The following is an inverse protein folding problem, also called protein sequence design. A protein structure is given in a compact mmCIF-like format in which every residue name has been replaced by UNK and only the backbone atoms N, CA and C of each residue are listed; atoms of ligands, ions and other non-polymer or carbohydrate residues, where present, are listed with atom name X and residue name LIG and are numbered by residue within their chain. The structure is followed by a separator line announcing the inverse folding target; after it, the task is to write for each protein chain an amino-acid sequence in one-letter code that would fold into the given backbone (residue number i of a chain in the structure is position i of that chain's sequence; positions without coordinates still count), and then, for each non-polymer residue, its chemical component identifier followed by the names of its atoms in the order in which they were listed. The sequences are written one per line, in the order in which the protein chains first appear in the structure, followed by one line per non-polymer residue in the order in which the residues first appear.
data_IF_529437818342
#
_entry.id   IF_529437818342
#
_cell.length_a   1.000
_cell.length_b   1.000
_cell.length_c   1.000
_cell.angle_alpha   90.00
_cell.angle_beta   90.00
_cell.angle_gamma   90.00
#
_symmetry.space_group_name_H-M   'P 1'
#
loop_
_entity.id
_entity.type
_entity.pdbx_description
1 polymer ?
#
# COMPACT_ATOMS: atom_id res chain seq x y z
N UNK A 1 -12.78 18.10 -0.21
CA UNK A 1 -12.84 16.93 0.26
C UNK A 1 -11.88 16.99 1.50
N UNK A 2 -11.70 16.70 2.48
CA UNK A 2 -10.29 16.20 3.24
C UNK A 2 -9.53 15.17 2.69
N UNK A 3 -8.05 15.17 2.83
CA UNK A 3 -6.97 14.79 2.64
C UNK A 3 -7.21 12.71 3.34
N UNK A 4 -7.98 12.29 2.74
CA UNK A 4 -7.87 10.80 2.98
C UNK A 4 -6.37 10.14 2.67
N UNK A 5 -5.83 9.88 4.60
CA UNK A 5 -4.46 10.05 4.85
C UNK A 5 -3.98 8.42 4.04
N UNK A 6 -3.70 8.60 2.43
CA UNK A 6 -2.92 7.24 1.90
C UNK A 6 -1.49 7.90 2.12
N UNK A 7 -1.36 6.39 2.90
CA UNK A 7 0.40 5.76 2.87
C UNK A 7 1.01 5.60 1.36
N UNK A 8 2.00 5.87 1.10
CA UNK A 8 2.41 5.87 -0.24
C UNK A 8 3.85 7.13 -0.47
N UNK A 9 4.20 6.65 -1.82
CA UNK A 9 5.52 7.47 -2.36
C UNK A 9 4.72 8.04 -3.56
N UNK A 10 5.62 8.79 -4.09
CA UNK A 10 5.79 8.97 -5.24
C UNK A 10 6.45 8.57 -6.48
N UNK A 11 5.90 8.73 -8.00
CA UNK A 11 6.34 7.82 -9.12
C UNK A 11 7.97 7.65 -9.03
N UNK A 12 8.66 6.95 -9.43
CA UNK A 12 9.84 6.32 -9.52
C UNK A 12 10.54 6.14 -8.20
N UNK A 13 10.30 6.31 -7.40
CA UNK A 13 10.68 5.72 -6.26
C UNK A 13 11.42 3.96 -6.19
N UNK A 14 12.05 4.26 -6.27
CA UNK A 14 12.78 2.89 -6.28
C UNK A 14 12.77 1.53 -5.50
N UNK A 15 11.63 0.33 -5.58
CA UNK A 15 11.70 -0.62 -4.47
C UNK A 15 12.61 -1.63 -4.70
N UNK A 16 13.09 -1.92 -3.94
CA UNK A 16 14.35 -3.33 -3.70
C UNK A 16 13.48 -4.61 -4.07
N UNK A 17 13.65 -5.28 -5.13
CA UNK A 17 12.84 -6.68 -5.28
C UNK A 17 14.10 -7.54 -5.79
N UNK A 18 13.48 -9.03 -5.34
CA UNK A 18 14.87 -9.85 -5.57
C UNK A 18 15.63 -10.26 -6.42
N UNK A 19 15.47 -9.43 -7.50
CA UNK A 19 16.67 -9.67 -8.88
C UNK A 19 17.32 -8.29 -8.86
N UNK A 20 16.36 -6.87 -8.71
CA UNK A 20 16.71 -5.90 -8.85
C UNK A 20 16.22 -4.53 -8.55
N UNK A 21 16.43 -3.47 -8.70
CA UNK A 21 15.53 -2.98 -8.11
C UNK A 21 14.27 -2.24 -9.31
N UNK A 22 12.52 -1.87 -8.99
CA UNK A 22 12.03 -1.73 -10.12
C UNK A 22 10.78 -0.19 -9.02
N UNK A 23 11.26 0.33 -9.94
CA UNK A 23 10.26 1.78 -9.77
C UNK A 23 8.66 1.63 -9.23
N UNK A 24 8.21 1.86 -8.33
CA UNK A 24 6.85 1.71 -7.26
C UNK A 24 5.68 1.64 -8.21
N UNK A 25 5.66 2.20 -9.41
CA UNK A 25 4.53 2.11 -10.52
C UNK A 25 4.28 1.44 -11.62
N UNK A 26 5.50 0.49 -11.55
CA UNK A 26 6.26 -0.66 -12.49
C UNK A 26 5.71 -1.56 -12.11
N UNK A 27 5.78 -1.72 -10.44
CA UNK A 27 5.38 -3.28 -9.56
C UNK A 27 4.42 -3.61 -9.91
N UNK A 28 4.37 -4.79 -10.68
CA UNK A 28 3.76 -6.22 -11.30
C UNK A 28 3.27 -7.43 -9.88
N UNK A 29 2.22 -7.77 -10.55
CA UNK A 29 1.94 -9.09 -9.56
C UNK A 29 2.40 -10.10 -9.90
N UNK A 30 2.90 -10.72 -8.79
CA UNK A 30 4.07 -11.51 -8.83
C UNK A 30 5.42 -10.89 -8.79
N UNK A 31 5.70 -9.97 -8.32
CA UNK A 31 6.77 -9.61 -8.33
C UNK A 31 7.23 -9.56 -6.76
N UNK A 32 8.72 -10.07 -6.56
CA UNK A 32 8.93 -10.61 -5.45
C UNK A 32 9.69 -9.47 -4.79
N UNK A 33 9.23 -8.88 -3.72
CA UNK A 33 9.74 -7.59 -3.03
C UNK A 33 11.18 -8.15 -1.52
N UNK A 34 12.01 -7.27 -1.70
CA UNK A 34 12.79 -7.61 -0.42
C UNK A 34 11.93 -6.92 0.74
N UNK A 35 11.30 -7.57 1.95
CA UNK A 35 10.74 -7.36 2.93
C UNK A 35 11.54 -6.57 4.00
N UNK A 36 13.00 -7.87 4.25
CA UNK A 36 14.06 -8.23 5.01
C UNK A 36 15.13 -8.55 4.96
N UNK A 37 16.10 -7.62 5.37
CA UNK A 37 17.76 -8.11 4.27
C UNK A 37 18.48 -8.51 6.34
N UNK A 38 18.28 -7.99 7.18
CA UNK A 38 19.20 -8.93 8.33
C UNK A 38 19.51 -10.76 8.54
N UNK A 39 20.26 -10.84 7.71
CA UNK A 39 20.61 -11.91 7.41
C UNK A 39 20.08 -12.56 6.57
N UNK A 40 19.59 -13.61 6.28
CA UNK A 40 19.12 -14.05 5.19
C UNK A 40 17.95 -13.49 4.77
N UNK A 41 17.84 -13.14 3.32
CA UNK A 41 16.97 -11.99 2.72
C UNK A 41 15.49 -12.81 2.91
N UNK A 42 14.69 -11.73 3.12
CA UNK A 42 13.50 -12.72 3.29
C UNK A 42 12.46 -11.62 2.43
N UNK A 43 11.39 -12.11 1.38
CA UNK A 43 10.71 -11.82 0.27
C UNK A 43 9.26 -11.68 0.59
N UNK A 44 8.65 -11.27 0.03
CA UNK A 44 6.87 -10.90 0.13
C UNK A 44 6.34 -10.84 -1.32
N UNK A 45 5.43 -11.54 -1.65
CA UNK A 45 4.43 -11.16 -3.16
C UNK A 45 3.61 -10.09 -3.47
N UNK A 46 3.90 -9.71 -4.53
CA UNK A 46 3.57 -8.61 -4.79
C UNK A 46 2.06 -8.88 -5.27
N UNK A 47 0.78 -8.70 -4.85
CA UNK A 47 -0.47 -8.70 -5.38
C UNK A 47 -1.23 -7.67 -6.33
N UNK A 48 -2.17 -8.51 -7.12
CA UNK A 48 -2.84 -7.89 -7.74
C UNK A 48 -3.94 -6.70 -7.12
N UNK A 49 -3.52 -6.85 -6.24
CA UNK A 49 -4.20 -4.94 -5.68
C UNK A 49 -3.43 -3.78 -5.52
N UNK A 50 -4.29 -2.70 -7.08
CA UNK A 50 -3.55 -1.78 -6.69
C UNK A 50 -3.57 -0.84 -6.13
N UNK A 51 -2.28 -0.42 -5.54
CA UNK A 51 -2.61 1.00 -4.48
C UNK A 51 -2.83 2.12 -4.70
N UNK A 52 -3.20 2.79 -5.27
CA UNK A 52 -2.80 4.13 -5.39
C UNK A 52 -3.98 5.37 -5.26
N UNK A 53 -3.61 6.16 -5.37
CA UNK A 53 -4.27 7.44 -5.03
C UNK A 53 -3.68 8.97 -5.38
N UNK A 54 -4.52 10.15 -5.58
CA UNK A 54 -4.15 11.21 -6.33
C UNK A 54 -3.11 11.33 -5.29
N UNK A 55 -1.92 12.40 -5.48
CA UNK A 55 -1.01 13.00 -4.62
C UNK A 55 -1.66 14.00 -4.32
N UNK A 56 -1.09 14.13 -2.61
CA UNK A 56 -2.02 15.19 -1.62
C UNK A 56 -1.40 16.32 -1.98
N UNK A 57 -1.75 17.81 -1.57
CA UNK A 57 -1.09 18.97 -1.86
C UNK A 57 0.21 19.12 -0.99
N UNK A 58 0.66 18.07 -0.36
CA UNK A 58 1.98 17.90 0.43
C UNK A 58 2.83 16.99 0.51
N UNK A 59 4.08 16.99 0.00
CA UNK A 59 4.73 15.73 0.13
C UNK A 59 6.26 15.95 1.20
N UNK A 60 6.68 15.16 1.78
CA UNK A 60 8.15 15.44 2.51
C UNK A 60 9.01 14.58 2.64
N UNK A 61 9.71 15.27 2.65
CA UNK A 61 11.42 14.87 2.07
C UNK A 61 12.01 14.84 3.96
N UNK A 62 13.31 14.42 3.97
CA UNK A 62 13.89 14.76 5.44
C UNK A 62 15.40 15.12 4.42
N UNK A 63 16.70 15.71 5.25
CA UNK A 63 18.09 15.53 5.08
C UNK A 63 17.85 16.72 3.36
N UNK A 64 18.51 16.20 2.76
CA UNK A 64 18.79 16.91 1.75
C UNK A 64 18.21 16.01 0.58
N UNK A 65 17.32 14.91 0.92
CA UNK A 65 16.44 14.51 -0.15
C UNK A 65 15.26 15.11 -0.81
N UNK A 66 14.74 14.77 -2.09
CA UNK A 66 13.94 15.24 -2.22
C UNK A 66 12.51 15.19 -1.58
N UNK A 67 11.23 15.21 -1.54
CA UNK A 67 10.09 15.12 -0.42
C UNK A 67 9.80 14.21 -1.99
N UNK A 68 9.17 12.70 -0.92
CA UNK A 68 8.88 11.76 -1.99
C UNK A 68 7.76 10.78 -1.43
N UNK A 69 7.37 11.23 -0.08
CA UNK A 69 6.54 10.22 0.39
C UNK A 69 5.24 10.95 1.31
N UNK A 70 4.13 10.73 1.30
CA UNK A 70 3.01 11.02 2.19
C UNK A 70 2.91 11.16 3.73
N UNK A 71 2.36 12.11 4.76
CA UNK A 71 2.67 12.51 5.64
C UNK A 71 2.09 11.15 6.47
N UNK A 72 1.45 10.03 5.75
CA UNK A 72 0.88 8.86 6.58
C UNK A 72 1.68 8.03 6.67
N UNK A 73 2.81 8.01 5.62
CA UNK A 73 3.99 6.79 5.32
C UNK A 73 4.67 6.35 6.86
N UNK A 74 4.73 5.23 7.41
CA UNK A 74 5.32 4.67 8.16
C UNK A 74 6.73 4.14 7.37
N UNK A 75 8.02 4.89 8.95
CA UNK A 75 9.12 4.54 8.37
C UNK A 75 10.02 3.41 9.87
N UNK A 76 10.66 2.82 9.19
CA UNK A 76 11.55 1.88 10.56
C UNK A 76 12.37 2.88 11.13
N UNK A 77 12.70 2.81 12.45
CA UNK A 77 13.46 3.61 12.80
C UNK A 77 14.30 2.58 14.53
N UNK A 78 15.11 3.45 14.30
CA UNK A 78 15.78 2.42 15.84
C UNK A 78 14.77 3.06 16.97
N UNK A 79 13.99 3.71 16.91
CA UNK A 79 12.95 3.74 18.17
C UNK A 79 11.53 3.35 18.11
N UNK A 80 11.42 2.65 17.00
CA UNK A 80 9.94 2.01 16.61
C UNK A 80 9.52 2.71 15.22
N UNK A 81 8.37 2.44 14.87
CA UNK A 81 8.06 2.67 13.62
C UNK A 81 7.19 4.17 13.73
N UNK A 82 7.82 5.14 12.76
CA UNK A 82 7.57 6.43 12.70
C UNK A 82 6.86 7.05 11.48
N UNK A 83 6.05 7.92 11.66
CA UNK A 83 5.29 8.70 10.30
C UNK A 83 5.01 10.21 10.98
N UNK A 84 5.00 11.19 9.69
CA UNK A 84 4.56 11.94 10.32
C UNK A 84 3.62 12.58 10.33
N UNK A 85 2.97 12.43 10.01
CA UNK A 85 1.35 12.39 10.80
C UNK A 85 0.88 10.78 11.33
N UNK A 86 0.94 10.52 12.67
CA UNK A 86 0.90 9.21 12.98
C UNK A 86 -0.46 8.77 13.08
N UNK A 87 -1.26 10.10 13.15
CA UNK A 87 -3.08 9.42 13.41
C UNK A 87 -3.42 9.30 12.21
N UNK A 88 -3.04 10.02 10.87
CA UNK A 88 -3.27 9.80 9.48
C UNK A 88 -2.92 8.56 8.83
N UNK A 89 -1.80 7.38 9.33
CA UNK A 89 -0.81 6.50 9.19
C UNK A 89 -2.04 5.27 10.43
N UNK A 90 -2.41 5.63 11.17
CA UNK A 90 -3.31 5.02 12.31
C UNK A 90 -5.01 4.81 11.76
N UNK A 91 -4.84 5.63 10.80
CA UNK A 91 -6.39 5.55 10.43
C UNK A 91 -6.17 4.91 9.01
N UNK A 92 -4.87 4.62 8.47
CA UNK A 92 -5.16 3.99 7.29
C UNK A 92 -4.87 2.03 7.50
N UNK A 93 -4.01 1.55 8.78
CA UNK A 93 -3.90 0.89 9.30
C UNK A 93 -3.85 0.73 10.97
N UNK A 94 -5.32 0.83 11.81
CA UNK A 94 -5.33 0.95 13.04
C UNK A 94 -4.64 0.01 13.73
N UNK A 95 -3.96 -1.07 13.22
CA UNK A 95 -2.98 -1.90 14.11
C UNK A 95 -1.76 -1.40 14.05
N UNK A 96 -1.09 -0.49 13.53
CA UNK A 96 0.33 -0.39 13.66
C UNK A 96 0.02 0.91 14.43
N UNK A 97 1.19 0.01 15.52
CA UNK A 97 1.75 1.57 16.65
C UNK A 97 2.64 2.27 15.86
N UNK A 98 2.17 3.83 15.39
CA UNK A 98 3.15 4.74 15.40
C UNK A 98 3.06 5.92 15.83
N UNK A 99 4.33 6.46 16.18
CA UNK A 99 5.13 7.49 16.61
C UNK A 99 5.40 8.21 15.76
N UNK A 100 5.62 9.90 15.83
CA UNK A 100 5.52 10.43 15.26
C UNK A 100 7.20 10.84 14.67
N UNK A 101 7.51 11.03 13.33
CA UNK A 101 8.61 11.16 12.74
C UNK A 101 9.55 12.79 13.30
N UNK A 102 10.38 12.98 13.27
CA UNK A 102 10.93 13.96 13.88
C UNK A 102 12.70 14.02 13.84
N UNK A 103 13.51 15.10 13.09
CA UNK A 103 14.94 15.59 13.83
C UNK A 103 15.13 14.65 15.06
N UNK A 104 16.69 13.87 14.71
CA UNK A 104 16.89 13.20 15.51
C UNK A 104 16.56 11.74 15.51
N UNK A 105 15.47 11.01 14.86
CA UNK A 105 15.54 10.11 14.62
C UNK A 105 16.29 9.62 13.92
N UNK A 106 16.59 7.79 13.74
CA UNK A 106 17.33 7.33 12.92
C UNK A 106 16.88 6.24 11.67
N UNK A 107 16.86 6.61 10.77
CA UNK A 107 16.18 5.56 9.85
C UNK A 107 17.38 4.60 9.42
N UNK A 108 16.62 3.44 8.77
CA UNK A 108 17.10 2.15 8.48
C UNK A 108 17.30 2.09 6.81
N UNK A 109 18.59 1.98 6.58
CA UNK A 109 18.49 2.09 4.97
C UNK A 109 19.47 1.13 4.33
N UNK A 110 19.19 0.05 3.96
CA UNK A 110 19.42 -0.71 2.94
C UNK A 110 20.90 -0.69 2.10
N UNK A 111 21.81 -1.20 2.38
CA UNK A 111 22.95 -1.13 0.92
C UNK A 111 23.18 -2.59 0.89
N UNK A 112 22.64 -2.38 -0.73
CA UNK A 112 23.00 -3.74 -1.35
C UNK A 112 24.34 -3.92 -1.89
N UNK A 113 24.92 -2.68 -1.79
CA UNK A 113 26.99 -3.50 -2.21
C UNK A 113 27.56 -3.90 -1.45
N UNK A 114 27.15 -3.30 0.43
CA UNK A 114 27.88 -4.34 1.68
C UNK A 114 27.02 -5.35 2.19
N UNK A 115 25.59 -5.51 1.52
CA UNK A 115 24.68 -6.18 1.83
C UNK A 115 24.30 -5.89 3.42
N UNK A 116 24.11 -5.00 3.72
CA UNK A 116 24.14 -4.64 5.39
C UNK A 116 23.07 -3.35 5.38
N UNK A 117 22.68 -3.28 6.86
CA UNK A 117 21.89 -1.84 6.89
C UNK A 117 22.93 -1.06 7.53
N UNK A 118 22.55 0.44 6.76
CA UNK A 118 23.29 1.48 7.68
C UNK A 118 22.29 2.30 8.52
N UNK A 119 22.99 3.49 9.36
CA UNK A 119 21.81 4.09 9.83
C UNK A 119 21.82 5.22 9.68
N UNK A 120 20.44 6.50 8.97
CA UNK A 120 20.79 7.43 8.71
C UNK A 120 19.99 8.06 9.57
N UNK A 121 20.34 9.40 11.03
CA UNK A 121 20.28 10.28 11.38
C UNK A 121 19.06 11.44 9.94
N UNK A 122 18.25 12.12 11.07
CA UNK A 122 17.22 12.81 10.48
C UNK A 122 17.96 13.79 11.25
N UNK A 123 18.32 14.84 10.27
CA UNK A 123 19.21 16.03 10.71
C UNK A 123 18.21 17.25 10.01
N UNK A 124 16.91 17.15 9.08
CA UNK A 124 15.66 17.82 8.68
C UNK A 124 14.94 17.06 8.56
N UNK A 125 13.58 17.84 8.55
CA UNK A 125 12.25 17.22 7.67
C UNK A 125 11.72 18.71 6.58
N UNK A 126 11.42 18.25 5.82
CA UNK A 126 11.14 19.64 5.07
C UNK A 126 9.73 19.12 4.13
N UNK A 127 8.80 20.09 3.96
CA UNK A 127 7.55 19.64 2.97
C UNK A 127 7.39 20.48 1.58
N UNK A 128 7.23 19.80 0.78
CA UNK A 128 7.24 20.40 -0.62
C UNK A 128 5.67 20.34 -1.20
N UNK A 129 5.20 21.47 -2.03
CA UNK A 129 4.04 21.65 -2.60
C UNK A 129 4.21 19.78 -3.87
N UNK A 130 3.46 19.58 -3.75
CA UNK A 130 3.30 18.05 -4.93
C UNK A 130 2.86 18.76 -6.14
N UNK A 131 3.74 18.33 -7.10
CA UNK A 131 3.39 18.77 -8.48
C UNK A 131 2.28 18.34 -9.41
N UNK A 132 1.26 17.73 -7.97
CA UNK A 132 0.16 16.89 -8.92
C UNK A 132 0.69 15.01 -9.07
N UNK A 133 0.09 14.39 -9.75
CA UNK A 133 0.10 13.05 -10.12
C UNK A 133 -0.67 12.07 -9.45
N UNK A 134 -0.17 11.00 -8.86
CA UNK A 134 -0.56 10.07 -8.48
C UNK A 134 0.71 9.13 -7.06
N UNK A 135 0.53 9.22 -6.23
CA UNK A 135 1.13 7.97 -5.43
C UNK A 135 0.70 6.91 -5.02
N UNK A 136 1.70 5.66 -4.69
CA UNK A 136 1.79 4.63 -4.91
C UNK A 136 2.00 3.86 -3.47
N UNK A 137 1.09 2.91 -2.97
CA UNK A 137 1.72 1.95 -2.19
C UNK A 137 2.20 0.72 -2.80
N UNK A 138 2.35 -0.40 -1.53
CA UNK A 138 2.41 -1.46 -1.90
C UNK A 138 0.87 -2.61 -1.09
N UNK A 139 0.60 -3.29 -1.78
CA UNK A 139 -0.04 -4.72 -0.93
C UNK A 139 0.70 -5.76 -1.08
N UNK A 140 1.22 -6.53 -0.33
CA UNK A 140 1.85 -8.01 -0.35
C UNK A 140 0.90 -8.93 0.22
N UNK A 141 0.24 -10.14 -0.31
CA UNK A 141 -0.07 -11.49 -0.28
C UNK A 141 0.89 -11.99 0.79
N UNK A 142 1.74 -12.21 0.87
CA UNK A 142 3.05 -12.82 1.80
C UNK A 142 4.33 -11.78 1.83
N UNK A 143 5.45 -12.49 2.84
CA UNK A 143 6.48 -11.86 3.75
C UNK A 143 6.28 -10.98 4.79
N UNK A 144 7.18 -10.52 4.99
CA UNK A 144 6.53 -9.31 6.04
C UNK A 144 5.85 -7.83 5.70
N UNK A 145 5.42 -7.19 6.89
CA UNK A 145 5.11 -6.38 6.58
C UNK A 145 5.51 -4.83 6.02
N UNK A 146 6.94 -4.96 5.57
CA UNK A 146 7.76 -3.85 5.49
C UNK A 146 8.46 -4.62 3.71
N UNK A 147 8.95 -3.13 3.41
CA UNK A 147 9.71 -3.06 1.88
C UNK A 147 10.48 -2.09 2.00
N UNK A 148 11.91 -1.70 1.07
CA UNK A 148 12.33 -0.78 0.96
C UNK A 148 12.08 -0.15 -0.08
N UNK A 149 12.29 1.58 0.38
CA UNK A 149 11.66 2.65 -0.69
C UNK A 149 12.52 3.40 -0.76
N UNK A 150 13.24 3.68 -2.15
CA UNK A 150 14.72 4.66 -2.18
C UNK A 150 15.98 3.84 -1.19
N UNK A 151 15.48 2.15 -1.07
CA UNK A 151 16.83 1.68 -0.09
C UNK A 151 16.29 1.77 1.58
N UNK A 152 14.98 2.78 2.09
CA UNK A 152 14.79 3.03 3.14
C UNK A 152 13.84 1.89 3.92
N UNK A 153 14.22 1.42 4.84
CA UNK A 153 12.81 -0.04 5.82
C UNK A 153 11.77 1.00 6.29
N UNK A 154 10.51 0.77 5.48
CA UNK A 154 9.33 1.26 5.61
C UNK A 154 8.24 0.49 6.10
N UNK A 155 7.25 0.30 6.65
CA UNK A 155 6.23 -0.54 6.78
C UNK A 155 4.72 -0.19 5.89
N UNK A 156 4.54 -1.41 5.56
CA UNK A 156 2.96 -1.74 4.78
C UNK A 156 2.33 -0.99 5.93
N UNK A 157 1.53 -0.10 5.42
CA UNK A 157 0.97 0.83 6.07
C UNK A 157 -0.64 0.83 5.46
N UNK A 158 -1.31 -0.29 4.65
CA UNK A 158 -2.47 -0.94 3.76
C UNK A 158 -2.93 -2.79 4.78
N UNK A 159 -3.93 -2.32 5.45
CA UNK A 159 -4.32 -3.61 5.73
C UNK A 159 -4.12 -4.85 5.20
N UNK A 160 -3.77 -6.01 6.27
CA UNK A 160 -3.69 -7.51 5.05
C UNK A 160 -4.92 -8.09 5.05
N UNK A 161 -6.18 -7.61 5.71
CA UNK A 161 -6.74 -8.28 4.86
C UNK A 161 -8.18 -6.59 4.47
N UNK A 162 -8.34 -6.58 3.67
CA UNK A 162 -9.14 -5.80 2.33
C UNK A 162 -10.20 -6.33 2.12
N UNK A 163 -10.72 -5.38 1.71
CA UNK A 163 -12.36 -5.37 1.68
C UNK A 163 -12.49 -6.43 -0.39
N UNK A 164 -10.94 -6.09 -1.20
CA UNK A 164 -10.81 -6.58 -1.77
C UNK A 164 -10.31 -7.55 -2.04
N UNK A 165 -9.90 -8.46 -1.37
CA UNK A 165 -9.01 -10.02 -1.23
C UNK A 165 -10.30 -10.02 -0.39
N UNK A 166 -10.98 -10.17 0.39
CA UNK A 166 -12.15 -10.69 0.92
C UNK A 166 -13.02 -11.15 -0.08
N UNK A 167 -13.55 -10.04 -0.75
CA UNK A 167 -14.32 -9.96 -1.92
C UNK A 167 -13.48 -11.06 -2.89
N UNK A 168 -12.59 -11.06 -3.32
CA UNK A 168 -12.48 -12.52 -4.24
C UNK A 168 -12.99 -13.82 -3.43
N UNK A 169 -12.25 -13.85 -2.16
CA UNK A 169 -12.80 -15.43 -1.62
C UNK A 169 -14.39 -15.68 -1.61
N UNK A 170 -14.86 -14.18 -1.11
CA UNK A 170 -16.62 -14.73 -1.70
C UNK A 170 -16.88 -15.29 -2.86
N UNK A 171 -16.43 -14.51 -3.91
CA UNK A 171 -16.39 -14.66 -5.31
C UNK A 171 -16.36 -16.28 -5.54
N UNK A 172 -15.66 -16.97 -4.78
CA UNK A 172 -15.50 -18.02 -5.04
C UNK A 172 -16.65 -19.10 -4.38
N UNK A 173 -17.51 -18.74 -3.39
CA UNK A 173 -18.23 -19.49 -2.96
C UNK A 173 -19.71 -19.40 -3.55
N UNK A 174 -20.42 -20.51 -3.52
CA UNK A 174 -21.86 -20.49 -4.18
C UNK A 174 -22.42 -18.93 -3.46
N UNK A 175 -23.50 -18.94 -4.72
CA UNK A 175 -24.13 -17.93 -4.55
C UNK A 175 -25.29 -17.80 -3.02
N UNK A 176 -25.99 -18.20 -3.04
CA UNK A 176 -26.71 -18.59 -1.50
C UNK A 176 -25.87 -18.33 -0.31
N UNK A 177 -24.79 -19.28 0.15
CA UNK A 177 -23.50 -19.40 0.57
C UNK A 177 -22.85 -17.93 0.57
N UNK A 178 -22.40 -17.34 -0.19
CA UNK A 178 -22.22 -15.63 -0.68
C UNK A 178 -22.96 -14.48 0.13
N UNK A 179 -24.28 -15.13 -0.16
CA UNK A 179 -25.25 -13.94 0.14
C UNK A 179 -25.40 -13.49 1.73
N UNK A 180 -25.48 -14.95 2.31
CA UNK A 180 -25.27 -15.70 4.23
C UNK A 180 -24.37 -14.72 4.88
N UNK A 181 -23.01 -14.92 3.73
CA UNK A 181 -22.21 -14.62 4.31
C UNK A 181 -22.04 -12.77 4.32
N UNK A 182 -22.28 -11.95 2.89
CA UNK A 182 -22.31 -10.97 3.03
C UNK A 182 -23.44 -9.86 4.35
N UNK A 183 -24.72 -10.88 4.37
CA UNK A 183 -25.85 -10.53 5.20
C UNK A 183 -24.65 -10.35 6.59
N UNK A 184 -24.25 -11.66 7.23
CA UNK A 184 -23.43 -11.57 8.59
C UNK A 184 -22.53 -10.38 8.27
N UNK A 185 -21.28 -9.82 7.86
CA UNK A 185 -20.81 -8.75 7.72
C UNK A 185 -21.74 -7.89 7.75
N UNK A 186 -22.74 -7.58 7.10
CA UNK A 186 -23.53 -6.08 7.30
C UNK A 186 -23.86 -5.63 8.90
N UNK A 187 -24.57 -6.98 9.81
CA UNK A 187 -24.47 -7.32 11.17
C UNK A 187 -23.63 -6.76 11.78
N UNK A 188 -22.18 -6.82 11.09
CA UNK A 188 -20.44 -6.51 11.75
C UNK A 188 -20.15 -5.11 11.60
N UNK A 189 -21.16 -4.58 10.64
CA UNK A 189 -20.95 -3.16 10.41
C UNK A 189 -21.01 -1.77 11.68
N UNK A 190 -21.35 -2.19 12.43
CA UNK A 190 -20.92 -0.85 13.89
C UNK A 190 -19.74 -0.92 14.43
N UNK A 191 -19.74 -2.77 14.31
CA UNK A 191 -18.08 -3.25 14.84
C UNK A 191 -16.39 -2.93 13.86
N UNK A 192 -17.02 -2.77 12.86
CA UNK A 192 -16.22 -2.54 11.79
C UNK A 192 -16.37 -0.65 12.06
N UNK A 193 -17.23 0.11 12.06
CA UNK A 193 -17.25 1.37 11.81
C UNK A 193 -16.19 1.92 13.75
N UNK A 194 -16.53 1.70 14.85
CA UNK A 194 -16.20 1.69 15.79
C UNK A 194 -14.70 1.64 16.15
N UNK A 195 -13.87 0.43 15.08
CA UNK A 195 -12.60 -0.15 15.12
C UNK A 195 -12.08 0.84 13.83
N UNK A 196 -12.78 1.71 13.02
CA UNK A 196 -12.07 2.69 11.70
C UNK A 196 -11.97 2.47 10.63
N UNK A 197 -12.75 0.70 10.37
CA UNK A 197 -13.13 0.37 9.25
C UNK A 197 -14.27 0.88 7.84
N UNK A 198 -14.30 2.12 8.20
CA UNK A 198 -15.05 3.00 7.72
C UNK A 198 -15.10 2.71 6.32
N UNK A 199 -16.97 2.15 5.89
CA UNK A 199 -17.31 1.40 4.13
C UNK A 199 -16.91 0.04 3.52
N UNK A 200 -15.94 -0.20 4.76
CA UNK A 200 -15.21 -1.74 4.74
C UNK A 200 -16.05 -3.39 4.33
N UNK A 201 -17.56 -2.74 4.59
CA UNK A 201 -18.44 -3.63 4.31
C UNK A 201 -19.09 -3.38 2.97
N UNK A 202 -18.94 -2.38 2.75
CA UNK A 202 -19.61 -1.62 1.65
C UNK A 202 -19.21 -2.15 0.18
N UNK A 203 -17.46 -1.91 0.51
CA UNK A 203 -16.49 -1.63 -0.16
C UNK A 203 -16.42 -3.51 -0.50
N UNK A 204 -16.93 -4.33 0.43
CA UNK A 204 -16.61 -5.70 0.63
C UNK A 204 -17.80 -6.33 -0.45
N UNK A 205 -18.75 -5.60 -0.28
CA UNK A 205 -20.10 -5.89 -1.32
C UNK A 205 -19.86 -6.13 -2.31
N UNK A 206 -19.26 -4.70 -2.74
CA UNK A 206 -19.24 -4.29 -4.48
C UNK A 206 -18.01 -4.75 -4.97
N UNK A 207 -16.94 -5.66 -4.06
CA UNK A 207 -16.02 -6.60 -4.07
C UNK A 207 -16.32 -8.51 -4.69
N UNK A 208 -17.52 -8.29 -4.32
CA UNK A 208 -17.69 -9.67 -3.53
C UNK A 208 -19.48 -10.20 -4.95
N UNK A 209 -19.02 -8.98 -6.00
CA UNK A 209 -20.05 -9.18 -6.62
C UNK A 209 -19.42 -9.24 -8.33
N UNK A 210 -20.17 -10.47 -9.00
CA UNK A 210 -19.47 -10.62 -10.45
C UNK A 210 -19.42 -8.96 -11.33
N UNK A 211 -18.22 -8.77 -11.27
CA UNK A 211 -18.09 -7.25 -12.48
C UNK A 211 -19.41 -7.82 -13.17
N UNK A 212 -20.12 -6.81 -14.02
CA UNK A 212 -20.74 -7.15 -15.27
C UNK A 212 -19.52 -6.78 -16.69
N UNK A 213 -19.91 -8.31 -17.05
CA UNK A 213 -19.03 -8.62 -18.48
C UNK A 213 -19.72 -7.68 -19.30
N UNK A 214 -18.42 -6.25 -19.73
CA UNK A 214 -18.78 -6.02 -21.18
C UNK A 214 -19.38 -6.64 -22.41
N UNK A 215 -20.46 -5.84 -22.88
CA UNK A 215 -20.84 -6.75 -24.07
C UNK A 215 -20.48 -7.16 -24.84
N UNK A 216 -19.67 -8.00 -25.33
CA UNK A 216 -18.04 -8.51 -26.31
C UNK A 216 -18.90 -7.74 -27.88
N UNK A 217 -17.93 -6.35 -27.93
CA UNK A 217 -18.01 -6.28 -29.56
C UNK A 217 -18.74 -7.26 -30.33
N UNK A 218 -19.60 -7.18 -30.81
CA UNK A 218 -20.36 -8.17 -32.25
C UNK A 218 -19.97 -7.08 -32.81
N UNK A 219 -18.69 -7.33 -33.76
CA UNK A 219 -18.94 -6.52 -34.72
C UNK A 219 -19.53 -6.87 -35.73
N UNK A 220 -20.09 -6.92 -36.89
CA UNK A 220 -21.21 -7.27 -37.63
C UNK A 220 -20.88 -8.27 -38.47
N UNK A 221 -21.02 -9.34 -38.98
CA UNK A 221 -21.83 -9.91 -39.99
C UNK A 221 -22.20 -8.98 -40.98
N UNK A 222 -21.04 -9.06 -41.96
CA UNK A 222 -20.74 -8.64 -43.28
C UNK A 222 -20.17 -9.28 -44.23
N UNK A 223 -21.63 -9.91 -44.77
CA UNK A 223 -21.12 -11.16 -46.32
C UNK A 223 -20.37 -9.87 -47.37
N UNK A 224 -19.59 -10.73 -48.13
CA UNK A 224 -19.53 -10.56 -49.11
C UNK A 224 -18.60 -11.86 -49.76
N UNK A 225 -19.42 -12.94 -50.18
CA UNK A 225 -18.72 -13.76 -51.79
C UNK A 225 -19.42 -13.56 -52.69
N UNK A 226 -18.04 -12.70 -53.03
CA UNK A 226 -18.14 -12.67 -55.19
C UNK A 226 -16.34 -12.52 -55.51
#
# INVERSE_FOLDING_TARGET
MADQGFSGFVAGTMIETRNDTKAIEQLSEGDWVLTRADGEPQYGLRSDEIVESPAPPVLYGFNHERAFFTPAQPFYTTTGIRAIDPNAAMRANPWLEVGRLMPGHVLIRWDASQMSYEHVAIASLHADQSDGGNVYGLHLREGLRSFHANSYLVSLNYPEITAGSLGKQLRGMPPDARAEMLERFKGLKPVFERFGAQGFVDRLEAESNPRPTRPGRIDDLGDDEE
#
